data_IF_786419302580
#
_entry.id   IF_786419302580
#
_cell.length_a   1.000
_cell.length_b   1.000
_cell.length_c   1.000
_cell.angle_alpha   90.00
_cell.angle_beta   90.00
_cell.angle_gamma   90.00
#
_symmetry.space_group_name_H-M   'P 1'
#
loop_
_entity.id
_entity.type
_entity.pdbx_description
1 polymer ?
#
# COMPACT_ATOMS: atom_id res chain seq x y z
N UNK A 1 -12.43 -8.78 -8.59
CA UNK A 1 -12.77 -8.56 -7.44
C UNK A 1 -13.45 -6.88 -7.01
N UNK A 2 -14.69 -7.14 -6.69
CA UNK A 2 -15.19 -5.52 -6.39
C UNK A 2 -15.01 -4.82 -5.23
N UNK A 3 -14.70 -3.48 -4.78
CA UNK A 3 -13.97 -2.59 -3.91
C UNK A 3 -15.08 -1.45 -3.66
N UNK A 4 -16.45 -1.33 -2.74
CA UNK A 4 -17.47 -0.42 -3.31
C UNK A 4 -17.06 0.72 -2.20
N UNK A 5 -16.27 0.42 -1.37
CA UNK A 5 -15.67 1.46 -0.20
C UNK A 5 -14.51 2.04 -1.31
N UNK A 6 -13.86 1.52 -2.18
CA UNK A 6 -12.60 2.19 -2.74
C UNK A 6 -13.51 2.25 -3.96
N UNK A 7 -14.36 2.55 -4.49
CA UNK A 7 -14.57 2.63 -5.80
C UNK A 7 -13.82 1.76 -7.17
N UNK A 8 -13.67 0.69 -6.46
CA UNK A 8 -12.33 0.07 -7.55
C UNK A 8 -12.60 -0.89 -7.99
N UNK A 9 -11.83 -2.19 -8.56
CA UNK A 9 -11.90 -3.16 -8.91
C UNK A 9 -10.66 -4.10 -9.24
N UNK A 10 -10.32 -5.18 -8.85
CA UNK A 10 -8.91 -5.41 -8.58
C UNK A 10 -9.16 -7.17 -8.85
N UNK A 11 -7.78 -7.40 -9.40
CA UNK A 11 -7.46 -8.88 -9.62
C UNK A 11 -5.87 -8.90 -8.97
N UNK A 12 -5.88 -10.24 -8.07
CA UNK A 12 -4.75 -10.53 -7.55
C UNK A 12 -4.24 -11.82 -8.02
N UNK A 13 -2.66 -11.84 -7.91
CA UNK A 13 -2.00 -12.79 -8.32
C UNK A 13 -0.27 -12.86 -7.80
N UNK A 14 0.04 -14.36 -7.99
CA UNK A 14 1.21 -14.47 -7.33
C UNK A 14 2.64 -13.69 -8.45
N UNK A 15 3.76 -13.60 -7.99
CA UNK A 15 4.88 -13.73 -8.81
C UNK A 15 5.73 -15.26 -8.48
N UNK A 16 6.61 -15.10 -9.08
CA UNK A 16 7.91 -16.52 -9.00
C UNK A 16 8.14 -16.89 -7.20
N UNK A 17 8.15 -15.32 -6.01
CA UNK A 17 8.99 -15.13 -5.31
C UNK A 17 7.74 -15.33 -4.10
N UNK A 18 6.43 -15.30 -4.32
CA UNK A 18 5.74 -15.36 -3.58
C UNK A 18 4.99 -13.86 -3.20
N UNK A 19 5.11 -12.48 -3.77
CA UNK A 19 4.61 -10.96 -3.72
C UNK A 19 3.22 -11.53 -4.32
N UNK A 20 2.69 -10.98 -3.32
CA UNK A 20 1.10 -10.88 -3.35
C UNK A 20 1.09 -9.43 -4.64
N UNK A 21 0.63 -9.60 -5.74
CA UNK A 21 0.94 -8.15 -6.74
C UNK A 21 -0.90 -7.99 -7.29
N UNK A 22 -1.49 -6.95 -7.37
CA UNK A 22 -2.69 -6.45 -7.60
C UNK A 22 -2.86 -5.41 -9.07
N UNK A 23 -3.62 -5.59 -9.90
CA UNK A 23 -4.24 -4.40 -10.79
C UNK A 23 -5.13 -4.42 -10.04
N UNK A 24 -5.20 -2.60 -9.39
CA UNK A 24 -6.17 -2.24 -9.17
C UNK A 24 -6.29 -1.03 -10.11
N UNK A 25 -7.68 -0.77 -11.00
CA UNK A 25 -9.06 0.24 -11.28
C UNK A 25 -9.38 0.71 -10.15
N UNK A 26 -8.72 2.04 -9.88
CA UNK A 26 -9.84 3.23 -9.60
C UNK A 26 -10.52 3.98 -9.89
N UNK A 27 -12.02 4.34 -9.94
CA UNK A 27 -12.88 4.93 -10.88
C UNK A 27 -12.98 6.39 -10.72
N UNK A 28 -12.27 6.81 -9.42
CA UNK A 28 -11.98 8.08 -9.10
C UNK A 28 -10.89 9.03 -9.37
N UNK A 29 -10.50 8.32 -10.97
CA UNK A 29 -8.87 8.81 -11.51
C UNK A 29 -9.68 9.03 -12.42
N UNK A 30 -9.12 10.14 -12.90
CA UNK A 30 -9.28 11.13 -14.15
C UNK A 30 -8.46 10.75 -15.49
N UNK A 31 -8.36 9.31 -15.76
CA UNK A 31 -7.79 8.44 -16.42
C UNK A 31 -8.12 8.05 -17.15
N UNK A 32 -9.10 7.54 -17.61
CA UNK A 32 -9.91 6.90 -18.87
C UNK A 32 -9.29 6.61 -19.76
N UNK A 33 -9.38 5.63 -20.00
CA UNK A 33 -9.05 5.03 -21.92
C UNK A 33 -9.44 4.39 -22.92
N UNK A 34 -9.82 4.86 -23.80
CA UNK A 34 -10.38 4.08 -25.03
C UNK A 34 -9.91 2.52 -25.75
N UNK A 35 -8.20 3.12 -25.47
CA UNK A 35 -6.98 1.69 -25.78
C UNK A 35 -7.61 0.67 -25.37
N UNK A 36 -7.65 -0.37 -25.79
CA UNK A 36 -6.88 -1.48 -25.41
C UNK A 36 -6.09 -2.02 -24.60
N UNK A 37 -6.58 -2.87 -23.32
CA UNK A 37 -5.50 -2.68 -22.37
C UNK A 37 -3.99 -3.35 -23.04
N UNK A 38 -3.24 -2.93 -22.40
CA UNK A 38 -1.62 -3.48 -22.42
C UNK A 38 -0.65 -3.60 -21.76
N UNK A 39 0.64 -3.93 -21.33
CA UNK A 39 1.39 -3.43 -19.95
C UNK A 39 1.80 -1.86 -20.11
N UNK A 40 1.63 -1.37 -21.47
CA UNK A 40 2.04 0.41 -21.45
C UNK A 40 0.34 1.20 -20.54
N UNK A 41 -0.42 0.03 -20.43
CA UNK A 41 -1.52 1.13 -19.37
C UNK A 41 -1.54 0.99 -17.88
N UNK A 42 -0.31 0.24 -17.30
CA UNK A 42 0.33 0.74 -16.23
C UNK A 42 0.72 1.62 -15.87
N UNK A 43 -0.01 2.63 -14.95
CA UNK A 43 0.47 3.87 -14.64
C UNK A 43 1.52 4.21 -13.22
N UNK A 44 1.03 3.17 -12.30
CA UNK A 44 1.88 3.41 -11.08
C UNK A 44 1.79 2.07 -9.96
N UNK A 45 3.03 2.54 -9.11
CA UNK A 45 2.62 1.56 -7.72
C UNK A 45 1.47 2.20 -7.36
N UNK A 46 0.50 2.42 -7.31
CA UNK A 46 -0.94 1.79 -6.46
C UNK A 46 -0.80 2.08 -5.09
N UNK A 47 -0.24 0.61 -4.54
CA UNK A 47 -0.28 0.40 -3.01
C UNK A 47 1.28 -0.39 -2.74
N UNK A 48 1.63 0.04 -1.24
CA UNK A 48 2.68 -1.16 -0.78
C UNK A 48 2.30 -1.46 0.52
N UNK A 49 2.09 -2.86 0.90
CA UNK A 49 2.60 -3.35 1.75
C UNK A 49 3.03 -2.98 2.77
N UNK A 50 2.88 -2.31 4.36
CA UNK A 50 3.76 -2.12 5.63
C UNK A 50 3.22 -2.92 6.97
N UNK A 51 4.03 -3.68 7.51
CA UNK A 51 4.21 -4.53 8.11
C UNK A 51 4.72 -3.71 9.74
N UNK A 52 4.27 -3.73 10.64
CA UNK A 52 4.50 -3.12 11.98
C UNK A 52 4.15 -4.11 12.83
N UNK A 53 5.01 -4.02 14.33
CA UNK A 53 3.67 -4.39 15.65
C UNK A 53 3.44 -3.20 16.31
N UNK A 54 3.42 -2.03 15.41
CA UNK A 54 2.27 -1.12 16.05
C UNK A 54 1.86 -0.26 15.02
N UNK A 55 1.05 -0.58 13.85
CA UNK A 55 0.81 0.20 12.75
C UNK A 55 0.36 1.48 13.02
N UNK A 56 -0.52 2.13 13.72
CA UNK A 56 -0.96 3.06 13.80
C UNK A 56 0.35 4.59 14.53
N UNK A 57 1.10 4.17 15.43
CA UNK A 57 2.39 4.72 15.98
C UNK A 57 3.22 5.05 14.69
N UNK A 58 3.77 3.82 13.90
CA UNK A 58 4.42 4.09 12.95
C UNK A 58 3.79 5.33 11.64
N UNK A 59 2.22 4.97 11.38
CA UNK A 59 1.46 5.91 10.58
C UNK A 59 1.55 7.00 11.05
N UNK A 60 1.38 7.38 12.62
CA UNK A 60 1.59 8.83 12.54
C UNK A 60 3.49 9.43 12.61
N UNK A 61 4.14 8.55 12.99
CA UNK A 61 5.73 8.78 12.63
C UNK A 61 5.53 9.20 11.38
N UNK A 62 5.21 8.08 10.63
CA UNK A 62 5.38 8.70 8.51
C UNK A 62 4.64 9.85 8.50
N UNK A 63 3.58 9.99 9.07
CA UNK A 63 2.73 11.30 8.58
C UNK A 63 3.34 12.85 9.34
N UNK A 64 4.17 12.79 10.49
CA UNK A 64 5.02 13.76 10.89
C UNK A 64 5.97 14.33 10.43
N UNK A 65 6.63 12.76 9.77
CA UNK A 65 8.17 13.33 9.21
C UNK A 65 8.49 13.60 7.76
N UNK A 66 7.29 12.84 7.09
CA UNK A 66 7.02 13.12 5.43
C UNK A 66 5.96 13.58 5.12
N UNK A 67 5.07 14.28 5.73
CA UNK A 67 3.93 15.10 5.34
C UNK A 67 3.10 14.08 4.37
N UNK A 68 2.66 13.21 5.28
CA UNK A 68 1.60 12.05 4.93
C UNK A 68 0.35 12.68 5.84
N UNK A 69 -0.70 11.99 5.28
CA UNK A 69 -2.08 12.01 5.71
C UNK A 69 -2.85 10.77 5.85
N UNK A 70 -3.80 10.64 6.72
CA UNK A 70 -4.33 9.28 6.77
C UNK A 70 -5.12 9.50 5.73
N UNK A 71 -5.69 8.37 4.90
CA UNK A 71 -6.25 7.70 3.88
C UNK A 71 -8.20 8.58 3.92
N UNK A 72 -8.77 9.19 3.89
CA UNK A 72 -9.49 9.12 3.85
C UNK A 72 -11.06 8.07 3.78
N UNK A 73 -10.69 7.37 2.93
CA UNK A 73 -11.58 6.47 2.45
C UNK A 73 -11.06 5.34 3.55
N UNK A 74 -9.66 5.39 3.49
CA UNK A 74 -9.27 4.04 4.13
C UNK A 74 -9.25 3.59 5.87
N UNK A 75 -8.96 2.73 6.45
CA UNK A 75 -9.09 2.32 8.13
C UNK A 75 -7.68 3.26 9.19
N UNK A 76 -7.75 3.88 9.91
CA UNK A 76 -7.50 3.75 10.91
C UNK A 76 -7.34 3.52 12.40
N UNK A 77 -6.74 2.42 12.30
CA UNK A 77 -7.24 1.50 13.74
C UNK A 77 -5.59 1.07 14.32
N UNK A 78 -5.31 0.56 15.44
CA UNK A 78 -4.91 -0.21 16.26
C UNK A 78 -3.79 -0.65 15.33
N UNK A 79 -4.38 -1.45 14.37
CA UNK A 79 -4.03 -2.99 13.59
C UNK A 79 -3.96 -3.07 12.07
N UNK A 80 -4.35 -1.88 11.30
CA UNK A 80 -4.55 -1.67 9.73
C UNK A 80 -4.95 0.20 9.69
N UNK A 81 -3.99 0.44 9.07
CA UNK A 81 -3.77 1.95 8.52
C UNK A 81 -3.69 1.92 7.17
N UNK A 82 -4.50 3.07 6.58
CA UNK A 82 -3.62 3.23 5.20
C UNK A 82 -3.35 5.20 4.91
N UNK A 83 -2.31 5.04 4.76
CA UNK A 83 -1.38 6.59 4.50
C UNK A 83 -1.47 7.09 2.89
N UNK A 84 -2.19 8.45 2.48
CA UNK A 84 -1.92 8.92 1.26
C UNK A 84 -3.56 9.04 0.66
N UNK A 85 -3.77 8.79 -0.86
CA UNK A 85 -5.02 8.88 -1.06
C UNK A 85 -4.60 7.53 -2.87
N UNK A 86 -5.50 7.82 -3.74
CA UNK A 86 -5.77 7.16 -5.17
C UNK A 86 -4.31 7.03 -5.80
N UNK A 87 -3.59 7.81 -5.66
CA UNK A 87 -2.39 8.17 -6.46
C UNK A 87 -1.00 7.15 -5.68
N UNK A 88 -1.47 6.89 -4.28
CA UNK A 88 -0.26 6.48 -4.06
C UNK A 88 -0.68 5.88 -2.38
N UNK A 89 -0.60 4.87 -1.67
CA UNK A 89 -1.25 3.66 -0.59
C UNK A 89 0.24 3.73 -0.07
N UNK A 90 -0.18 3.70 1.34
CA UNK A 90 0.83 2.60 2.56
C UNK A 90 -0.32 1.81 2.87
N UNK A 91 -0.28 0.78 2.95
CA UNK A 91 -1.30 -0.24 3.66
C UNK A 91 -0.38 -1.11 4.70
N UNK A 92 -0.62 -0.21 5.87
CA UNK A 92 0.12 -0.70 7.44
C UNK A 92 -0.91 -1.60 8.19
N UNK A 93 0.00 -2.88 8.30
CA UNK A 93 -1.02 -3.79 8.91
C UNK A 93 0.00 -4.27 10.71
N UNK A 94 -0.58 -5.00 11.55
CA UNK A 94 0.01 -5.84 12.08
C UNK A 94 0.58 -6.70 11.49
N UNK A 95 1.83 -7.45 12.44
CA UNK A 95 2.32 -8.64 12.19
C UNK A 95 1.39 -10.15 12.65
N UNK A 96 1.26 -10.82 11.62
CA UNK A 96 0.52 -12.44 11.42
C UNK A 96 -1.13 -12.05 11.10
N UNK A 97 -1.34 -10.53 10.46
CA UNK A 97 -2.93 -10.31 9.67
C UNK A 97 -2.42 -10.99 8.35
N UNK A 98 -3.41 -11.58 8.11
CA UNK A 98 -3.80 -12.68 6.69
C UNK A 98 -3.43 -11.35 5.85
N UNK A 99 -2.76 -11.14 4.62
CA UNK A 99 -3.07 -10.47 3.35
C UNK A 99 -4.18 -11.15 2.46
N UNK A 100 -5.01 -10.73 2.48
CA UNK A 100 -6.33 -10.48 1.58
C UNK A 100 -5.72 -10.57 -0.21
N UNK A 101 -6.30 -11.04 -0.97
CA UNK A 101 -7.20 -12.24 -1.03
C UNK A 101 -6.74 -13.90 -0.63
N UNK A 102 -5.62 -13.88 0.52
CA UNK A 102 -4.73 -15.01 0.46
C UNK A 102 -5.26 -15.49 2.05
N UNK A 103 -3.84 -16.57 2.27
CA UNK A 103 -4.25 -16.73 3.73
C UNK A 103 -2.52 -16.70 4.01
N UNK A 104 -1.57 -16.10 3.40
CA UNK A 104 -0.39 -15.91 3.53
C UNK A 104 -0.05 -14.58 5.05
N UNK A 105 0.44 -14.69 5.62
CA UNK A 105 0.44 -14.02 6.94
C UNK A 105 1.78 -12.69 6.71
N UNK A 106 1.07 -11.42 7.20
CA UNK A 106 1.98 -10.42 7.32
C UNK A 106 3.14 -10.88 7.70
N UNK A 107 4.92 -9.96 7.28
CA UNK A 107 5.74 -10.55 7.07
C UNK A 107 6.54 -9.31 7.60
N UNK A 108 7.48 -9.11 7.97
CA UNK A 108 8.33 -7.38 8.23
C UNK A 108 9.29 -7.87 7.01
N UNK A 109 9.62 -7.24 5.89
CA UNK A 109 10.62 -7.37 4.86
C UNK A 109 11.47 -6.03 4.64
N UNK A 110 12.99 -6.13 4.62
CA UNK A 110 13.53 -4.63 4.07
C UNK A 110 12.39 -4.27 2.59
N UNK A 111 12.08 -2.68 2.94
CA UNK A 111 11.63 -2.24 1.99
C UNK A 111 12.13 -1.07 1.62
N UNK A 112 12.61 -0.13 0.53
CA UNK A 112 13.00 1.00 0.62
C UNK A 112 11.78 1.78 -0.19
N UNK A 113 11.62 2.99 0.02
CA UNK A 113 10.31 3.27 -0.79
C UNK A 113 10.67 5.17 -0.95
N UNK A 114 10.75 5.27 -2.25
CA UNK A 114 10.72 6.64 -2.58
C UNK A 114 9.74 6.84 -2.94
N UNK A 115 9.14 8.56 -2.38
CA UNK A 115 7.29 9.03 -2.49
C UNK A 115 8.30 10.30 -3.04
N UNK A 116 6.96 11.02 -3.40
CA UNK A 116 6.95 12.35 -4.25
C UNK A 116 5.51 13.05 -3.57
N UNK A 117 5.12 13.64 -2.78
CA UNK A 117 4.63 14.70 -2.01
C UNK A 117 4.85 16.15 -2.46
N UNK A 118 3.69 16.98 -2.86
CA UNK A 118 3.39 18.56 -2.83
C UNK A 118 4.94 19.07 -3.00
N UNK A 119 5.79 18.47 -4.52
CA UNK A 119 6.80 18.46 -5.10
C UNK A 119 8.32 18.32 -5.04
N UNK A 120 8.17 17.74 -3.23
CA UNK A 120 9.63 17.14 -2.38
C UNK A 120 9.40 15.48 -2.85
N UNK A 121 10.66 14.87 -2.93
CA UNK A 121 11.22 13.90 -2.75
C UNK A 121 11.60 12.87 -1.68
N UNK A 122 11.07 12.23 -1.02
CA UNK A 122 11.64 11.77 0.17
C UNK A 122 11.59 10.41 -0.06
N UNK A 123 12.70 9.70 1.00
CA UNK A 123 13.25 8.07 0.70
C UNK A 123 12.96 7.76 2.38
N UNK A 124 12.04 6.59 1.89
CA UNK A 124 11.39 6.21 3.58
C UNK A 124 11.72 4.55 3.48
N UNK A 125 12.66 4.17 4.48
CA UNK A 125 13.73 3.00 4.64
C UNK A 125 12.86 1.70 5.57
N UNK A 126 12.27 1.06 5.79
CA UNK A 126 11.47 -0.46 6.48
C UNK A 126 13.01 -0.94 6.76
N UNK A 127 12.93 -1.58 7.91
CA UNK A 127 14.42 -2.83 8.10
C UNK A 127 13.15 -3.57 8.88
N UNK A 128 14.09 -4.72 8.56
CA UNK A 128 13.53 -5.94 9.52
C UNK A 128 13.92 -5.93 10.65
N UNK A 129 13.38 -5.39 11.92
CA UNK A 129 13.70 -5.64 13.07
C UNK A 129 14.56 -7.21 13.19
N UNK A 130 15.51 -7.11 13.60
CA UNK A 130 16.57 -8.24 14.00
C UNK A 130 15.32 -9.11 14.89
N UNK A 131 14.89 -9.52 14.79
CA UNK A 131 14.46 -11.13 15.61
C UNK A 131 15.83 -11.62 16.19
N UNK A 132 15.93 -11.12 17.16
CA UNK A 132 16.91 -11.31 18.85
C UNK A 132 16.68 -13.01 18.47
N UNK A 133 17.77 -13.69 17.90
CA UNK A 133 18.33 -14.94 18.05
C UNK A 133 19.07 -15.44 19.61
#
# INVERSE_FOLDING_TARGET
MNFENWNAKAIYFFDNNGNILEFIARFDLDNDSDKPFSISSIQSISEIGIVADEPIKLADKLVEENNLYFCAKGSKSEKFVTLGNDNGLFIIVETNRKWFPTEQQAEKHYTKIKISTEGLTRVITMNEESVSR
#
